data_IF_492227087809
#
_entry.id   IF_492227087809
#
_cell.length_a   1.000
_cell.length_b   1.000
_cell.length_c   1.000
_cell.angle_alpha   90.00
_cell.angle_beta   90.00
_cell.angle_gamma   90.00
#
_symmetry.space_group_name_H-M   'P 1'
#
loop_
_entity.id
_entity.type
_entity.pdbx_description
1 polymer ?
#
# COMPACT_ATOMS: atom_id res chain seq x y z
N UNK A 1 9.40 -13.83 -20.77
CA UNK A 1 8.79 -14.12 -19.81
C UNK A 1 7.74 -13.10 -19.93
N UNK A 2 6.33 -13.34 -19.58
CA UNK A 2 5.61 -12.51 -19.34
C UNK A 2 5.54 -11.55 -18.24
N UNK A 3 6.19 -10.71 -18.23
CA UNK A 3 6.04 -9.59 -17.33
C UNK A 3 4.47 -9.55 -16.79
N UNK A 4 3.88 -9.99 -15.83
CA UNK A 4 3.13 -9.76 -14.89
C UNK A 4 3.01 -7.90 -14.66
N UNK A 5 1.84 -7.44 -14.98
CA UNK A 5 1.71 -6.04 -14.82
C UNK A 5 1.66 -5.91 -13.19
N UNK A 6 2.62 -4.88 -12.94
CA UNK A 6 2.22 -4.53 -11.53
C UNK A 6 0.72 -4.01 -11.31
N UNK A 7 -0.18 -3.82 -9.92
CA UNK A 7 -0.96 -3.30 -10.04
C UNK A 7 -0.60 -2.64 -8.55
N UNK A 8 -0.63 -1.10 -8.84
CA UNK A 8 -0.79 -0.65 -7.09
C UNK A 8 -2.20 -0.55 -7.08
N UNK A 9 -2.21 -0.06 -5.42
CA UNK A 9 -3.86 0.02 -4.92
C UNK A 9 -3.26 1.11 -3.74
N UNK A 10 -4.54 2.52 -3.76
CA UNK A 10 -4.44 3.40 -2.62
C UNK A 10 -5.19 3.12 -1.67
N UNK A 11 -5.06 3.02 -0.49
CA UNK A 11 -6.12 2.57 0.53
C UNK A 11 -5.67 3.95 1.99
N UNK A 12 -7.01 4.39 1.91
CA UNK A 12 -7.14 6.05 2.69
C UNK A 12 -7.95 5.39 3.87
N UNK A 13 -6.83 5.55 4.98
CA UNK A 13 -7.95 5.14 6.59
C UNK A 13 -7.93 6.15 7.58
N UNK A 14 -7.08 5.31 8.78
CA UNK A 14 -6.70 6.28 9.51
C UNK A 14 -4.62 7.00 9.25
N UNK A 15 -4.28 5.46 8.69
CA UNK A 15 -3.15 5.90 7.83
C UNK A 15 -3.30 5.61 6.57
N UNK A 16 -2.89 6.50 5.49
CA UNK A 16 -2.38 5.92 4.21
C UNK A 16 -1.52 4.99 3.74
N UNK A 17 -1.86 4.06 2.64
CA UNK A 17 -0.97 2.79 2.30
C UNK A 17 -1.11 2.38 0.78
N UNK A 18 -0.38 2.70 -0.03
CA UNK A 18 -0.03 1.89 -1.04
C UNK A 18 0.44 0.83 -1.24
N UNK A 19 -0.44 -0.09 -1.58
CA UNK A 19 0.21 -1.68 -1.97
C UNK A 19 0.43 -1.84 -3.56
N UNK A 20 1.46 -2.29 -3.95
CA UNK A 20 1.54 -2.99 -5.38
C UNK A 20 2.15 -4.00 -5.61
N UNK A 21 1.20 -4.70 -6.06
CA UNK A 21 0.53 -6.36 -6.10
C UNK A 21 1.42 -6.73 -7.71
N UNK A 22 1.86 -7.55 -7.79
CA UNK A 22 2.31 -8.27 -8.64
C UNK A 22 1.91 -9.79 -9.10
N UNK A 23 0.64 -9.89 -9.75
CA UNK A 23 -0.66 -10.78 -9.76
C UNK A 23 -0.94 -10.70 -8.07
N UNK A 24 -1.12 -11.68 -7.49
CA UNK A 24 -1.66 -11.63 -6.28
C UNK A 24 -1.00 -11.41 -5.16
N UNK A 25 0.55 -11.36 -5.31
CA UNK A 25 1.32 -11.06 -4.08
C UNK A 25 1.83 -9.57 -3.94
N UNK A 26 1.65 -9.08 -2.67
CA UNK A 26 2.21 -7.93 -2.53
C UNK A 26 3.78 -7.76 -2.53
N UNK A 27 4.28 -7.19 -3.45
CA UNK A 27 5.50 -6.68 -4.08
C UNK A 27 6.22 -5.55 -3.20
N UNK A 28 5.63 -4.67 -2.69
CA UNK A 28 6.23 -3.12 -1.98
C UNK A 28 4.77 -2.85 -1.46
N UNK A 29 5.11 -1.91 -0.37
CA UNK A 29 4.17 -1.23 0.58
C UNK A 29 4.81 -0.09 1.26
N UNK A 30 3.92 1.09 1.13
CA UNK A 30 3.99 2.39 1.36
C UNK A 30 3.30 2.92 2.18
N UNK A 31 3.88 2.94 3.70
CA UNK A 31 2.82 4.11 4.57
C UNK A 31 3.30 5.50 4.56
N UNK A 32 2.32 6.00 5.16
CA UNK A 32 2.11 7.44 5.42
C UNK A 32 1.23 7.94 6.15
N UNK A 33 1.31 8.99 6.66
CA UNK A 33 0.25 9.52 7.83
C UNK A 33 -1.16 10.10 7.01
N UNK A 34 -1.01 11.02 5.82
CA UNK A 34 -1.55 11.68 4.75
C UNK A 34 -1.31 10.94 3.65
N UNK A 35 -2.21 10.73 2.24
CA UNK A 35 -2.33 10.22 1.11
C UNK A 35 -1.09 11.13 0.16
N UNK A 36 -0.91 12.59 0.67
CA UNK A 36 -0.13 12.70 -0.12
C UNK A 36 1.41 12.73 -0.15
N UNK A 37 2.05 12.23 1.43
CA UNK A 37 2.87 11.53 1.76
C UNK A 37 3.45 10.50 1.25
N UNK A 38 2.49 9.32 1.53
CA UNK A 38 2.13 8.11 0.33
C UNK A 38 2.27 8.16 -1.13
N UNK A 39 1.72 8.66 -1.58
CA UNK A 39 1.92 9.51 -2.87
C UNK A 39 3.37 9.48 -3.12
N UNK A 40 3.97 10.60 -2.51
CA UNK A 40 5.32 11.25 -3.03
C UNK A 40 6.29 10.56 -2.71
N UNK A 41 6.12 9.51 -1.46
CA UNK A 41 6.84 8.04 -1.04
C UNK A 41 7.08 7.15 -2.34
N UNK A 42 5.42 6.76 -2.99
CA UNK A 42 5.36 6.08 -4.54
C UNK A 42 5.95 6.83 -5.46
N UNK A 43 5.47 7.50 -6.02
CA UNK A 43 6.40 8.32 -6.77
C UNK A 43 7.75 8.68 -6.74
N UNK A 44 8.56 9.01 -5.21
CA UNK A 44 9.83 9.02 -5.42
C UNK A 44 10.56 7.15 -5.75
N UNK A 45 10.12 6.55 -5.42
CA UNK A 45 10.26 5.03 -5.94
C UNK A 45 10.36 4.68 -7.48
N UNK A 46 11.03 3.89 -7.49
CA UNK A 46 11.23 3.24 -9.37
C UNK A 46 10.42 2.61 -9.65
N UNK A 47 9.29 1.84 -8.62
CA UNK A 47 7.92 1.11 -9.12
C UNK A 47 7.06 2.23 -9.92
N UNK A 48 7.20 3.44 -9.60
CA UNK A 48 5.96 4.61 -10.20
C UNK A 48 5.97 4.30 -11.67
N UNK A 49 7.35 4.26 -12.14
CA UNK A 49 6.99 3.99 -14.14
C UNK A 49 6.66 2.78 -14.38
N UNK A 50 6.31 1.77 -13.75
CA UNK A 50 5.71 0.14 -13.76
C UNK A 50 4.21 -0.41 -13.64
N UNK A 51 3.99 0.93 -12.60
CA UNK A 51 2.31 0.96 -12.08
C UNK A 51 1.75 2.26 -12.46
N UNK A 52 1.74 2.50 -13.55
CA UNK A 52 1.32 4.23 -14.03
C UNK A 52 -0.17 4.52 -13.90
N UNK A 53 -1.06 3.50 -12.93
CA UNK A 53 -2.81 3.71 -12.84
C UNK A 53 -2.91 2.42 -11.48
N UNK A 54 -3.67 3.41 -10.66
CA UNK A 54 -3.90 2.50 -9.18
C UNK A 54 -5.52 1.42 -9.78
N UNK A 55 -5.13 0.09 -9.49
CA UNK A 55 -6.40 -1.39 -9.96
C UNK A 55 -7.60 -0.11 -8.67
N UNK A 56 -8.49 -0.25 -9.04
CA UNK A 56 -10.04 -0.19 -8.31
C UNK A 56 -10.28 -1.63 -7.52
N UNK A 57 -9.82 -2.52 -7.95
CA UNK A 57 -9.89 -4.16 -7.31
C UNK A 57 -10.28 -4.01 -6.19
N UNK A 58 -11.29 -4.49 -5.93
CA UNK A 58 -11.86 -4.67 -4.38
C UNK A 58 -11.04 -5.78 -3.64
N UNK A 59 -10.65 -6.82 -4.29
CA UNK A 59 -9.86 -8.01 -3.82
C UNK A 59 -8.48 -7.20 -2.99
N UNK A 60 -8.39 -6.92 -4.08
CA UNK A 60 -6.57 -6.03 -3.87
C UNK A 60 -6.49 -4.69 -2.77
N UNK A 61 -7.85 -4.09 -2.57
CA UNK A 61 -7.97 -2.56 -1.45
C UNK A 61 -8.23 -3.67 -0.40
N UNK A 62 -9.11 -4.76 0.12
CA UNK A 62 -9.11 -5.47 0.53
C UNK A 62 -8.08 -6.03 1.48
N UNK A 63 -7.15 -6.58 0.47
CA UNK A 63 -5.73 -6.84 1.07
C UNK A 63 -4.62 -5.63 1.60
N UNK A 64 -4.74 -4.55 0.56
CA UNK A 64 -4.01 -3.51 1.05
C UNK A 64 -4.75 -2.87 2.27
N UNK A 65 -6.11 -2.48 2.85
CA UNK A 65 -7.09 -2.36 4.00
C UNK A 65 -6.01 -3.26 5.40
N UNK A 66 -6.43 -4.49 5.05
CA UNK A 66 -5.85 -5.68 6.10
C UNK A 66 -4.37 -5.05 6.40
N UNK A 67 -3.47 -5.17 5.25
CA UNK A 67 -2.21 -4.50 5.99
C UNK A 67 -2.10 -3.34 7.19
N UNK A 68 -3.44 -2.45 6.45
CA UNK A 68 -3.31 -0.88 6.88
C UNK A 68 -3.44 -1.25 8.93
N UNK A 69 -4.99 -2.06 9.00
CA UNK A 69 -4.77 -2.32 10.16
C UNK A 69 -4.28 -3.00 11.23
N UNK A 70 -3.66 -4.14 10.21
CA UNK A 70 -2.18 -4.69 11.32
C UNK A 70 -1.35 -4.09 11.53
N UNK A 71 -0.84 -2.83 10.93
CA UNK A 71 -0.06 -2.07 11.61
C UNK A 71 -0.25 -0.94 12.13
N UNK A 72 -1.75 -0.61 11.84
CA UNK A 72 -2.38 0.57 13.58
C UNK A 72 -2.47 -0.47 14.41
N UNK A 73 -2.47 -1.66 14.63
CA UNK A 73 -2.82 -2.87 15.42
C UNK A 73 -1.37 -2.67 16.53
N UNK A 74 -0.55 -2.92 15.50
CA UNK A 74 0.87 -3.02 16.40
C UNK A 74 1.52 -1.88 16.63
N UNK A 75 0.86 -0.43 16.13
CA UNK A 75 1.41 0.52 16.96
C UNK A 75 0.87 0.87 17.88
N UNK A 76 -0.41 0.99 18.24
CA UNK A 76 -1.16 0.89 19.30
C UNK A 76 -0.87 -0.48 20.10
N UNK A 77 -0.50 -1.49 20.18
CA UNK A 77 0.27 -2.24 21.07
C UNK A 77 1.55 -2.22 21.43
N UNK A 78 2.45 -1.87 21.07
CA UNK A 78 3.79 -0.93 21.38
C UNK A 78 3.54 0.75 22.43
N UNK A 79 2.07 1.28 22.18
CA UNK A 79 2.28 2.76 22.65
C UNK A 79 1.96 2.02 24.48
N UNK A 80 1.11 0.81 24.46
CA UNK A 80 0.46 0.12 25.32
C UNK A 80 1.59 -0.46 26.53
N UNK A 81 2.52 -0.92 26.01
CA UNK A 81 3.80 -0.87 26.35
C UNK A 81 4.47 -0.20 27.26
N UNK A 82 4.40 1.19 26.96
CA UNK A 82 5.39 2.49 27.58
C UNK A 82 4.62 2.97 28.70
#
# INVERSE_FOLDING_TARGET
>A
MKRESRRAVLYVGFIAVICVFRGEVIEHVFFGRTKEEVLQAFESSSVKGESPSFSEDPVLIEQCKDVAIGVEDKAKRIKRAR
#
